data_IF_343997252098
#
_entry.id   IF_343997252098
#
_cell.length_a   1.000
_cell.length_b   1.000
_cell.length_c   1.000
_cell.angle_alpha   90.00
_cell.angle_beta   90.00
_cell.angle_gamma   90.00
#
_symmetry.space_group_name_H-M   'P 1'
#
loop_
_entity.id
_entity.type
_entity.pdbx_description
1 polymer ?
#
# COMPACT_ATOMS: atom_id res chain seq x y z
N UNK A 1 15.39 -19.72 4.16
CA UNK A 1 14.00 -19.87 4.01
C UNK A 1 13.08 -20.00 2.60
N UNK A 2 12.26 -20.26 1.85
CA UNK A 2 11.91 -19.67 0.68
C UNK A 2 11.06 -18.11 0.96
N UNK A 3 10.70 -17.42 -0.20
CA UNK A 3 10.11 -16.31 0.57
C UNK A 3 8.58 -16.76 0.26
N UNK A 4 8.04 -16.54 1.08
CA UNK A 4 6.67 -16.43 0.34
C UNK A 4 5.61 -15.45 0.37
N UNK A 5 5.42 -14.64 -0.35
CA UNK A 5 4.72 -13.39 -0.66
C UNK A 5 3.30 -13.69 0.43
N UNK A 6 2.91 -15.04 0.23
CA UNK A 6 1.60 -15.08 1.15
C UNK A 6 1.67 -15.11 2.64
N UNK A 7 3.07 -15.10 2.91
CA UNK A 7 3.38 -15.22 4.41
C UNK A 7 4.39 -13.77 5.11
N UNK A 8 4.00 -12.77 3.67
CA UNK A 8 4.44 -11.51 4.27
C UNK A 8 3.35 -10.45 4.66
N UNK A 9 3.00 -9.79 5.53
CA UNK A 9 2.49 -9.28 6.25
C UNK A 9 2.23 -7.50 5.77
N UNK A 10 3.33 -7.40 4.79
CA UNK A 10 3.09 -6.05 4.17
C UNK A 10 2.34 -6.28 2.91
N UNK A 11 2.20 -7.44 2.38
CA UNK A 11 2.24 -7.45 0.89
C UNK A 11 0.55 -7.16 0.66
N UNK A 12 -0.33 -7.25 1.45
CA UNK A 12 -1.93 -7.00 1.48
C UNK A 12 -1.88 -5.65 1.74
N UNK A 13 -0.89 -4.92 2.70
CA UNK A 13 -0.73 -3.93 2.36
C UNK A 13 -0.21 -3.29 1.09
N UNK A 14 0.59 -3.34 0.41
CA UNK A 14 1.07 -3.07 -1.02
C UNK A 14 -0.11 -3.28 -2.10
N UNK A 15 -0.83 -4.53 -2.08
CA UNK A 15 -2.23 -4.21 -3.09
C UNK A 15 -2.95 -3.75 -2.73
N UNK A 16 -3.31 -3.12 -1.35
CA UNK A 16 -4.78 -1.74 -1.41
C UNK A 16 -4.24 -0.41 -1.94
N UNK A 17 -2.49 -0.23 -1.53
CA UNK A 17 -1.84 1.01 -1.60
C UNK A 17 -1.59 0.45 -3.36
N UNK A 18 -1.89 -0.11 -4.43
CA UNK A 18 -1.72 -0.38 -5.32
C UNK A 18 -2.87 -0.43 -6.18
N UNK A 19 -4.04 -0.49 -5.60
CA UNK A 19 -5.05 -0.83 -5.95
C UNK A 19 -5.80 1.30 -6.01
N UNK A 20 -5.82 1.59 -4.86
CA UNK A 20 -6.00 2.35 -4.93
C UNK A 20 -5.07 3.83 -5.94
N UNK A 21 -3.83 3.73 -5.62
CA UNK A 21 -3.07 4.46 -6.85
C UNK A 21 -3.71 4.23 -8.07
N UNK A 22 -3.69 2.97 -8.88
CA UNK A 22 -4.32 2.53 -10.00
C UNK A 22 -5.99 3.38 -10.38
N UNK A 23 -6.89 3.63 -9.22
CA UNK A 23 -8.05 4.47 -8.81
C UNK A 23 -7.95 6.04 -9.48
N UNK A 24 -7.39 6.47 -8.83
CA UNK A 24 -6.72 8.14 -8.64
C UNK A 24 -6.17 8.14 -9.37
N UNK A 25 -4.99 7.71 -9.80
CA UNK A 25 -3.80 8.18 -10.83
C UNK A 25 -3.05 8.87 -9.33
N UNK A 26 -3.04 8.92 -8.66
CA UNK A 26 -1.75 9.56 -7.44
C UNK A 26 -0.54 9.65 -7.72
N UNK A 27 0.41 10.41 -7.12
CA UNK A 27 1.71 9.91 -7.01
C UNK A 27 1.85 8.56 -5.39
N UNK A 28 2.95 8.19 -5.52
CA UNK A 28 3.48 7.59 -4.00
C UNK A 28 3.20 8.07 -3.00
N UNK A 29 4.05 9.80 -3.13
CA UNK A 29 3.81 10.69 -1.73
C UNK A 29 2.59 11.06 -1.64
N UNK A 30 1.95 11.25 -2.50
CA UNK A 30 0.52 11.57 -2.16
C UNK A 30 -0.47 10.41 -1.31
N UNK A 31 -0.18 9.12 -1.83
CA UNK A 31 -1.08 8.19 -1.17
C UNK A 31 -0.47 7.50 0.17
N UNK A 32 0.67 7.85 0.47
CA UNK A 32 1.26 7.85 1.67
C UNK A 32 1.04 8.83 2.76
N UNK A 33 0.87 10.01 2.12
CA UNK A 33 0.70 11.36 2.84
C UNK A 33 -0.49 11.16 3.46
N UNK A 34 -1.49 10.80 2.57
CA UNK A 34 -3.25 10.56 2.69
C UNK A 34 -3.10 9.13 4.07
N UNK A 35 -3.05 8.67 3.51
CA UNK A 35 -2.65 6.84 4.25
C UNK A 35 -2.22 7.38 5.95
N UNK A 36 -1.16 8.33 6.21
CA UNK A 36 -0.54 8.62 7.52
C UNK A 36 -1.11 9.81 8.24
N UNK A 37 -2.16 10.83 7.37
CA UNK A 37 -3.07 11.60 7.93
C UNK A 37 -4.21 10.66 8.83
N UNK A 38 -4.57 9.92 7.72
CA UNK A 38 -5.73 8.92 9.06
C UNK A 38 -5.46 8.16 10.10
N UNK A 39 -4.10 8.46 10.38
CA UNK A 39 -3.66 7.43 11.60
C UNK A 39 -3.15 8.79 12.59
N UNK A 40 -3.59 9.78 12.50
CA UNK A 40 -2.66 11.18 13.50
C UNK A 40 -4.20 11.27 14.11
#
# INVERSE_FOLDING_TARGET
>A
PAYSPDLNPIENKWAQAKAIRRRTGCSTDELFSTMLLNHI
#
